data_IF_651494504078
#
_entry.id   IF_651494504078
#
_cell.length_a   1.000
_cell.length_b   1.000
_cell.length_c   1.000
_cell.angle_alpha   90.00
_cell.angle_beta   90.00
_cell.angle_gamma   90.00
#
_symmetry.space_group_name_H-M   'P 1'
#
loop_
_entity.id
_entity.type
_entity.pdbx_description
1 polymer ?
#
# COMPACT_ATOMS: atom_id res chain seq x y z
N UNK A 1 17.92 -13.45 17.93
CA UNK A 1 16.47 -13.41 17.92
C UNK A 1 16.24 -13.14 16.44
N UNK A 2 16.07 -14.26 15.74
CA UNK A 2 15.80 -14.21 14.04
C UNK A 2 14.19 -13.39 13.51
N UNK A 3 15.00 -12.18 13.32
CA UNK A 3 13.79 -11.27 12.83
C UNK A 3 13.59 -11.60 11.14
N UNK A 4 13.12 -13.45 11.18
CA UNK A 4 12.88 -13.30 9.75
C UNK A 4 11.31 -13.22 9.77
N UNK A 5 11.24 -13.20 8.20
CA UNK A 5 9.82 -13.35 7.91
C UNK A 5 9.39 -14.78 7.86
N UNK A 6 7.92 -15.36 8.03
CA UNK A 6 7.92 -16.69 7.37
C UNK A 6 8.08 -17.19 6.56
N UNK A 7 8.47 -18.43 6.17
CA UNK A 7 8.79 -18.74 4.79
C UNK A 7 7.54 -18.46 3.74
N UNK A 8 6.52 -19.13 3.97
CA UNK A 8 5.17 -18.83 3.33
C UNK A 8 5.05 -17.81 3.16
N UNK A 9 5.15 -16.63 4.22
CA UNK A 9 4.70 -14.76 3.73
C UNK A 9 5.77 -14.39 2.94
N UNK A 10 6.95 -14.74 3.13
CA UNK A 10 8.13 -14.42 2.02
C UNK A 10 8.02 -14.95 1.00
N UNK A 11 7.51 -16.10 0.75
CA UNK A 11 6.72 -16.71 -1.04
C UNK A 11 6.03 -15.79 -1.29
N UNK A 12 4.85 -15.72 -0.85
CA UNK A 12 4.08 -14.45 -1.36
C UNK A 12 4.38 -13.35 -1.51
N UNK A 13 5.13 -12.68 -1.12
CA UNK A 13 5.86 -11.27 -0.87
C UNK A 13 6.59 -11.66 -1.94
N UNK A 14 7.45 -12.34 -2.52
CA UNK A 14 8.37 -12.25 -3.59
C UNK A 14 7.01 -12.63 -5.26
N UNK A 15 6.58 -13.49 -5.02
CA UNK A 15 5.76 -14.07 -5.99
C UNK A 15 4.75 -12.76 -6.27
N UNK A 16 4.08 -11.48 -5.41
CA UNK A 16 3.66 -10.57 -5.50
C UNK A 16 2.42 -10.45 -5.27
N UNK A 17 1.63 -10.19 -4.49
CA UNK A 17 0.44 -9.93 -3.78
C UNK A 17 -0.37 -8.58 -3.98
N UNK A 18 -1.73 -8.45 -3.99
CA UNK A 18 -2.46 -7.31 -3.65
C UNK A 18 -2.58 -6.97 -1.75
N UNK A 19 -1.56 -6.08 -1.96
CA UNK A 19 -1.70 -5.61 -0.26
C UNK A 19 -2.96 -3.92 -0.45
N UNK A 20 -3.96 -4.00 0.46
CA UNK A 20 -4.91 -2.47 -0.01
C UNK A 20 -3.96 -2.20 1.68
N UNK A 21 -4.17 -0.64 1.05
CA UNK A 21 -3.45 0.34 2.24
C UNK A 21 -4.74 0.81 2.94
N UNK A 22 -5.20 0.02 4.14
CA UNK A 22 -6.65 0.64 5.14
C UNK A 22 -6.98 1.95 4.82
N UNK A 23 -8.32 1.84 4.78
CA UNK A 23 -8.67 3.21 5.32
C UNK A 23 -9.56 2.78 6.73
N UNK A 24 -9.15 4.19 7.34
CA UNK A 24 -9.52 4.13 8.78
C UNK A 24 -11.31 4.30 9.10
N UNK A 25 -11.81 3.26 9.46
CA UNK A 25 -13.52 3.72 9.89
C UNK A 25 -13.69 4.44 10.77
N UNK A 26 -14.12 5.43 10.35
CA UNK A 26 -14.82 6.34 11.59
C UNK A 26 -16.36 6.22 11.33
N UNK A 27 -17.03 6.72 12.69
CA UNK A 27 -18.63 6.94 12.63
C UNK A 27 -18.53 9.01 13.11
N UNK A 28 -19.62 8.92 12.79
CA UNK A 28 -20.37 10.59 12.57
C UNK A 28 -20.07 11.68 13.77
N UNK A 29 -19.59 10.46 14.52
CA UNK A 29 -18.19 11.43 16.15
C UNK A 29 -16.92 11.56 16.14
N UNK A 30 -16.46 11.33 14.63
CA UNK A 30 -14.75 10.74 14.54
C UNK A 30 -14.14 10.03 15.19
N UNK A 31 -15.07 8.89 15.79
CA UNK A 31 -14.26 7.77 16.52
C UNK A 31 -14.05 6.66 15.38
N UNK A 32 -13.35 5.47 15.99
CA UNK A 32 -13.00 4.74 15.35
C UNK A 32 -14.96 3.35 15.23
N UNK A 33 -14.97 3.21 14.10
CA UNK A 33 -15.93 2.08 14.16
C UNK A 33 -15.30 0.78 13.78
N UNK A 34 -15.26 0.14 15.11
CA UNK A 34 -14.33 -0.99 14.93
C UNK A 34 -15.25 -1.70 14.47
N UNK A 35 -16.20 -2.29 13.94
CA UNK A 35 -17.49 -2.88 13.43
C UNK A 35 -17.26 -3.22 11.89
N UNK A 36 -17.03 -1.57 11.14
CA UNK A 36 -16.74 -1.73 9.95
C UNK A 36 -15.51 -1.63 9.48
N UNK A 37 -14.40 -1.15 10.70
CA UNK A 37 -13.01 -1.56 10.69
C UNK A 37 -12.44 -2.94 10.18
N UNK A 38 -13.56 -4.16 10.80
CA UNK A 38 -13.50 -5.45 10.82
C UNK A 38 -13.94 -5.81 9.79
N UNK A 39 -14.91 -5.26 9.31
CA UNK A 39 -15.88 -5.36 7.98
C UNK A 39 -15.16 -5.10 6.42
N UNK A 40 -14.16 -4.15 6.54
CA UNK A 40 -13.32 -4.23 5.68
C UNK A 40 -12.53 -5.02 5.37
N UNK A 41 -11.49 -5.03 6.63
CA UNK A 41 -10.57 -6.14 6.46
C UNK A 41 -10.92 -7.78 6.07
N UNK A 42 -12.23 -7.94 6.74
CA UNK A 42 -12.98 -9.44 5.94
C UNK A 42 -12.76 -9.29 4.81
N UNK A 43 -13.45 -7.91 4.19
CA UNK A 43 -13.92 -7.84 2.80
C UNK A 43 -12.09 -7.82 1.95
N UNK A 44 -11.74 -7.08 2.45
CA UNK A 44 -10.24 -7.52 1.65
C UNK A 44 -9.69 -8.75 1.80
N UNK A 45 -9.96 -9.63 2.82
CA UNK A 45 -9.43 -11.08 2.70
C UNK A 45 -10.01 -12.03 1.60
N UNK A 46 -11.82 -11.77 1.82
CA UNK A 46 -12.16 -12.06 1.13
C UNK A 46 -12.56 -12.11 -0.41
N UNK A 47 -12.03 -10.93 -0.73
CA UNK A 47 -11.65 -10.74 -2.35
C UNK A 47 -10.25 -11.06 -2.66
N UNK A 48 -9.42 -11.79 -1.99
CA UNK A 48 -8.65 -12.20 -2.38
C UNK A 48 -7.39 -11.36 -1.99
N UNK A 49 -6.83 -10.16 -1.62
CA UNK A 49 -5.74 -9.87 -0.77
C UNK A 49 -5.20 -10.68 -0.56
N UNK A 50 -3.54 -10.73 -0.38
CA UNK A 50 -2.66 -10.94 0.09
C UNK A 50 -1.76 -10.52 0.44
N UNK A 51 -2.57 -9.51 1.45
CA UNK A 51 -1.97 -8.43 2.64
C UNK A 51 -3.01 -7.32 2.78
N UNK A 52 -2.01 -7.01 4.14
CA UNK A 52 -2.89 -5.64 4.75
C UNK A 52 -1.97 -4.80 4.97
N UNK A 53 -2.70 -3.28 4.59
CA UNK A 53 -0.97 -2.12 5.04
C UNK A 53 -1.74 -1.74 6.29
N UNK A 54 -1.74 -1.16 7.67
CA UNK A 54 -2.21 -0.41 8.29
C UNK A 54 -1.36 0.77 9.12
N UNK A 55 -1.90 1.64 9.41
CA UNK A 55 -1.18 2.85 10.21
C UNK A 55 -0.39 3.57 8.54
N UNK A 56 -0.95 3.68 7.82
CA UNK A 56 -0.72 4.31 6.34
C UNK A 56 -1.19 5.16 6.01
N UNK A 57 -0.86 6.24 4.84
CA UNK A 57 -1.33 7.13 4.91
C UNK A 57 -3.02 7.42 4.85
N UNK A 58 -3.51 6.40 4.31
CA UNK A 58 -5.02 6.10 4.19
C UNK A 58 -5.66 6.12 5.62
N UNK A 59 -5.12 4.96 6.26
CA UNK A 59 -5.55 5.17 8.08
C UNK A 59 -5.35 6.50 8.73
N UNK A 60 -4.65 7.43 7.65
CA UNK A 60 -4.30 8.72 8.19
C UNK A 60 -3.12 8.59 9.28
N UNK A 61 -2.20 9.87 9.65
CA UNK A 61 -0.94 9.61 10.38
C UNK A 61 -1.60 10.26 11.48
N UNK A 62 -2.36 11.20 11.88
CA UNK A 62 -3.27 11.49 12.44
C UNK A 62 -3.94 10.89 13.92
N UNK A 63 -3.50 9.36 13.34
CA UNK A 63 -4.16 8.13 14.68
C UNK A 63 -3.02 7.98 15.13
N UNK A 64 -1.88 8.77 15.77
CA UNK A 64 -0.67 8.80 16.39
C UNK A 64 -0.67 9.62 17.16
N UNK A 65 -1.93 10.88 16.85
CA UNK A 65 -2.02 12.05 18.12
C UNK A 65 -2.21 11.56 19.24
N UNK A 66 -1.53 12.50 20.03
CA UNK A 66 -2.25 12.62 21.56
C UNK A 66 -3.62 12.86 21.33
N UNK A 67 -4.34 12.12 22.44
CA UNK A 67 -5.90 12.39 22.43
C UNK A 67 -6.97 11.67 21.03
N UNK A 68 -6.12 11.08 20.33
CA UNK A 68 -6.65 10.16 19.21
C UNK A 68 -6.29 8.94 19.88
N UNK A 69 -4.73 8.28 19.37
CA UNK A 69 -4.41 7.29 20.32
C UNK A 69 -4.71 5.79 19.71
N UNK A 70 -5.00 6.28 18.34
CA UNK A 70 -5.46 4.82 17.44
C UNK A 70 -4.61 3.69 16.19
N UNK A 71 -3.05 4.20 16.43
CA UNK A 71 -2.17 3.55 16.70
C UNK A 71 -1.99 1.68 16.19
N UNK A 72 -2.30 1.52 18.10
CA UNK A 72 -2.34 0.25 18.60
C UNK A 72 -3.47 -0.37 18.33
N UNK A 73 -4.65 0.37 18.61
CA UNK A 73 -6.09 -0.32 18.13
C UNK A 73 -6.20 -0.74 16.86
N UNK A 74 -5.86 -0.21 15.62
CA UNK A 74 -6.19 -0.50 14.70
C UNK A 74 -5.23 -1.85 14.09
N UNK A 75 -4.24 -1.51 14.64
CA UNK A 75 -3.07 -2.67 14.48
C UNK A 75 -3.43 -4.03 14.92
N UNK A 76 -3.93 -3.55 16.16
CA UNK A 76 -4.40 -5.23 16.54
C UNK A 76 -5.76 -5.89 16.40
N UNK A 77 -6.73 -4.71 15.51
CA UNK A 77 -7.88 -5.37 14.50
C UNK A 77 -7.58 -6.13 13.13
N UNK A 78 -6.38 -5.20 12.98
CA UNK A 78 -6.28 -6.28 11.48
C UNK A 78 -5.12 -7.52 11.89
N UNK A 79 -4.57 -7.49 13.00
CA UNK A 79 -4.03 -8.51 13.17
C UNK A 79 -5.32 -9.85 14.03
N UNK A 80 -6.30 -9.48 14.48
CA UNK A 80 -7.11 -10.40 15.01
C UNK A 80 -7.79 -10.96 13.78
N UNK A 81 -8.45 -9.98 12.44
CA UNK A 81 -8.82 -10.63 11.53
C UNK A 81 -8.08 -11.25 10.30
N UNK A 82 -6.84 -10.97 10.74
CA UNK A 82 -6.35 -11.75 9.72
C UNK A 82 -5.63 -12.55 10.18
N UNK A 83 -5.43 -13.31 11.85
CA UNK A 83 -4.92 -14.63 12.20
C UNK A 83 -6.52 -15.39 12.50
N UNK A 84 -7.67 -15.07 12.02
CA UNK A 84 -8.91 -15.73 12.11
C UNK A 84 -8.86 -16.55 10.51
N UNK A 85 -8.77 -15.22 9.39
CA UNK A 85 -8.81 -15.66 7.96
C UNK A 85 -7.57 -17.23 7.87
N UNK A 86 -6.38 -16.43 8.49
CA UNK A 86 -4.82 -17.47 8.05
C UNK A 86 -6.00 -19.39 9.07
N UNK A 87 -6.17 -19.24 10.07
CA UNK A 87 -6.43 -20.16 10.53
C UNK A 87 -7.51 -21.15 9.63
N UNK A 88 -8.86 -20.33 9.27
CA UNK A 88 -9.80 -20.66 8.67
C UNK A 88 -9.66 -21.05 6.80
N UNK A 89 -8.58 -20.47 6.40
CA UNK A 89 -8.73 -20.55 5.05
C UNK A 89 -7.02 -21.90 4.78
N UNK A 90 -5.93 -21.17 5.26
CA UNK A 90 -4.46 -22.10 5.52
C UNK A 90 -3.45 -20.89 4.29
N UNK A 91 -4.56 -20.15 4.37
CA UNK A 91 -3.58 -19.08 3.32
C UNK A 91 -2.86 -18.05 4.24
N UNK A 92 -1.08 -17.55 3.66
CA UNK A 92 -0.50 -16.69 4.46
C UNK A 92 -1.23 -15.23 3.98
N UNK A 93 -1.52 -14.30 5.72
CA UNK A 93 -1.41 -12.79 5.15
C UNK A 93 -0.45 -12.18 5.34
N UNK A 94 -0.07 -11.40 4.01
CA UNK A 94 1.20 -10.28 4.52
C UNK A 94 0.56 -9.16 5.79
N UNK A 95 0.98 -8.73 6.52
CA UNK A 95 0.90 -7.87 7.37
C UNK A 95 1.72 -6.48 7.70
N UNK A 96 1.74 -5.70 6.99
CA UNK A 96 2.86 -4.47 7.17
C UNK A 96 2.21 -3.28 7.77
N UNK A 97 3.27 -2.79 8.74
CA UNK A 97 2.70 -1.58 9.44
C UNK A 97 3.53 -0.76 9.03
N UNK A 98 2.66 0.78 9.06
CA UNK A 98 3.38 1.86 8.71
C UNK A 98 3.77 2.35 9.80
N UNK A 99 5.19 2.79 9.80
CA UNK A 99 5.99 3.22 10.78
C UNK A 99 6.57 4.91 10.35
N UNK A 100 6.81 5.52 10.89
CA UNK A 100 6.76 7.18 10.70
C UNK A 100 7.50 7.82 11.69
N UNK A 101 8.20 8.97 11.82
CA UNK A 101 8.49 9.87 12.18
C UNK A 101 9.79 9.76 12.56
N UNK A 102 11.14 10.60 13.43
CA UNK A 102 12.31 10.45 13.61
C UNK A 102 11.95 9.11 14.36
N UNK A 103 13.80 8.64 14.65
CA UNK A 103 14.11 7.63 15.21
C UNK A 103 13.26 7.23 16.57
N UNK A 104 12.72 7.83 17.45
CA UNK A 104 12.29 8.14 18.91
C UNK A 104 11.44 7.30 18.44
N UNK A 105 10.51 7.81 17.74
CA UNK A 105 9.15 7.40 16.92
C UNK A 105 8.82 6.38 16.41
N UNK A 106 9.89 6.12 15.78
CA UNK A 106 9.87 4.90 14.87
C UNK A 106 10.13 3.93 15.78
N UNK A 107 10.83 3.70 16.29
CA UNK A 107 11.51 2.42 17.67
C UNK A 107 10.52 2.04 18.08
N UNK A 108 9.46 3.27 18.59
CA UNK A 108 7.90 2.55 19.60
C UNK A 108 7.42 1.90 18.73
N UNK A 109 7.12 2.56 17.60
CA UNK A 109 6.28 2.48 16.44
C UNK A 109 6.17 0.65 16.27
N UNK A 110 7.48 1.08 15.62
CA UNK A 110 7.90 -0.84 15.23
C UNK A 110 8.06 -1.68 16.41
N UNK A 111 8.53 -1.08 17.35
CA UNK A 111 8.20 -2.17 18.20
C UNK A 111 6.52 -2.69 19.08
N UNK A 112 5.80 -1.60 18.57
CA UNK A 112 4.22 -2.02 18.62
C UNK A 112 3.65 -2.90 17.21
N UNK A 113 4.40 -2.66 16.53
CA UNK A 113 4.21 -3.66 15.17
C UNK A 113 4.41 -4.61 15.44
N UNK A 114 5.95 -4.84 15.70
CA UNK A 114 6.58 -6.39 15.96
C UNK A 114 5.70 -7.30 17.19
N UNK A 115 5.75 -6.77 18.26
CA UNK A 115 4.71 -7.22 19.03
C UNK A 115 3.09 -7.66 19.15
N UNK A 116 3.05 -6.85 17.88
CA UNK A 116 1.27 -7.23 17.44
C UNK A 116 1.98 -7.93 15.93
N UNK A 117 3.02 -9.08 15.85
CA UNK A 117 2.99 -9.97 15.30
C UNK A 117 3.23 -9.59 13.32
N UNK A 118 3.53 -8.26 13.39
CA UNK A 118 3.45 -7.69 11.52
C UNK A 118 4.92 -7.87 11.14
N UNK A 119 4.39 -8.38 9.98
CA UNK A 119 5.82 -9.08 8.82
C UNK A 119 6.70 -8.20 8.56
N UNK A 120 6.19 -6.90 8.43
CA UNK A 120 7.28 -5.50 7.72
C UNK A 120 6.65 -4.40 7.98
N UNK A 121 7.75 -3.30 8.26
CA UNK A 121 7.65 -1.95 8.84
C UNK A 121 7.93 -1.10 7.43
N UNK A 122 6.46 -0.41 7.05
CA UNK A 122 6.55 0.31 5.75
C UNK A 122 6.95 1.51 6.41
N UNK A 123 8.30 1.68 6.04
CA UNK A 123 9.32 2.91 7.18
C UNK A 123 8.69 4.52 5.70
N UNK A 124 8.41 5.36 6.54
CA UNK A 124 8.01 6.21 5.82
C UNK A 124 9.09 7.82 6.31
N UNK A 125 9.92 8.54 5.75
CA UNK A 125 10.99 8.90 6.07
C UNK A 125 10.33 10.16 5.86
N UNK A 126 9.36 10.33 5.95
CA UNK A 126 9.07 12.66 5.52
C UNK A 126 9.65 13.11 6.71
N UNK A 127 9.83 12.63 8.06
CA UNK A 127 10.19 13.21 8.74
C UNK A 127 11.77 13.76 8.86
N UNK A 128 12.67 13.48 7.50
CA UNK A 128 13.89 13.80 7.22
C UNK A 128 13.94 14.29 6.11
N UNK A 129 13.29 15.06 6.03
CA UNK A 129 13.20 15.96 4.25
C UNK A 129 14.72 16.75 4.18
N UNK A 130 15.39 17.09 5.03
CA UNK A 130 16.46 18.09 5.02
C UNK A 130 17.89 17.31 5.21
N UNK A 131 17.69 16.01 6.14
CA UNK A 131 18.73 15.32 6.89
C UNK A 131 19.49 14.71 5.69
N UNK A 132 20.76 13.80 5.85
CA UNK A 132 21.44 13.80 4.45
C UNK A 132 20.95 11.96 4.40
N UNK A 133 21.36 11.36 3.51
CA UNK A 133 21.51 10.24 3.10
C UNK A 133 22.16 9.11 3.75
N UNK A 134 23.14 9.51 4.70
CA UNK A 134 23.70 9.13 5.70
C UNK A 134 23.09 8.49 7.00
N UNK A 135 22.42 10.29 7.27
CA UNK A 135 21.59 9.88 8.53
C UNK A 135 20.36 8.97 8.23
N UNK A 136 19.70 8.98 7.26
CA UNK A 136 18.35 8.55 6.86
C UNK A 136 18.77 6.51 6.65
N UNK A 137 19.99 6.34 6.06
CA UNK A 137 20.30 5.41 6.19
C UNK A 137 20.69 4.59 7.77
N UNK A 138 21.13 5.35 8.67
CA UNK A 138 21.51 5.41 9.99
C UNK A 138 20.10 4.85 10.88
N UNK A 139 19.11 5.39 10.41
CA UNK A 139 17.90 5.87 11.43
C UNK A 139 17.07 4.25 10.50
N UNK A 140 17.40 3.89 9.00
CA UNK A 140 16.86 2.76 8.61
C UNK A 140 17.06 1.39 8.97
N UNK A 141 18.64 1.47 9.52
CA UNK A 141 19.34 0.70 10.28
C UNK A 141 19.22 0.11 11.67
N UNK A 142 18.80 1.33 12.39
CA UNK A 142 18.44 1.07 13.71
C UNK A 142 16.61 0.50 13.63
N UNK A 143 15.78 0.73 13.07
CA UNK A 143 14.78 0.14 12.80
C UNK A 143 14.94 -1.27 12.29
N UNK A 144 15.68 -1.70 11.86
CA UNK A 144 16.13 -2.84 10.57
C UNK A 144 16.46 -3.75 11.73
N UNK A 145 17.10 -3.28 12.91
CA UNK A 145 17.19 -4.50 14.13
C UNK A 145 16.19 -4.49 15.17
N UNK A 146 14.86 -3.85 14.69
CA UNK A 146 13.67 -4.30 15.49
C UNK A 146 12.31 -5.29 14.56
N UNK A 147 12.79 -4.78 13.46
CA UNK A 147 11.74 -5.60 11.96
C UNK A 147 12.38 -5.47 11.47
N UNK A 148 12.08 -6.33 10.14
CA UNK A 148 12.40 -6.39 8.62
C UNK A 148 11.31 -4.96 8.41
N UNK A 149 12.21 -4.97 6.83
CA UNK A 149 11.82 -3.38 6.34
C UNK A 149 11.40 -3.56 4.92
N UNK A 150 10.23 -3.06 5.00
CA UNK A 150 9.30 -2.54 3.66
C UNK A 150 9.69 -1.36 3.60
N UNK A 151 10.58 -0.36 2.33
CA UNK A 151 10.83 0.61 1.69
C UNK A 151 10.13 1.67 2.02
N UNK A 152 9.44 2.71 1.31
CA UNK A 152 8.72 3.43 0.87
C UNK A 152 9.05 4.59 0.20
N UNK A 153 9.06 4.41 -1.02
CA UNK A 153 9.28 5.94 -2.20
C UNK A 153 8.34 6.66 -2.10
N UNK A 154 7.79 7.92 -0.81
CA UNK A 154 6.56 8.40 -1.50
C UNK A 154 6.83 9.51 -1.91
N UNK A 155 5.66 9.90 -2.79
CA UNK A 155 6.00 11.47 -3.91
C UNK A 155 6.26 12.98 -2.78
N UNK A 156 6.86 13.61 -3.22
CA UNK A 156 7.00 15.23 -2.91
C UNK A 156 5.85 15.48 -2.04
N UNK A 157 4.98 15.74 -3.23
CA UNK A 157 3.69 15.86 -3.09
C UNK A 157 2.96 15.96 -1.99
N UNK A 158 3.20 14.76 -1.11
CA UNK A 158 2.24 14.73 -0.27
C UNK A 158 3.10 14.23 1.10
N UNK A 159 4.10 14.55 0.89
CA UNK A 159 5.27 14.79 2.43
C UNK A 159 6.43 13.89 2.25
N UNK A 160 6.82 13.25 1.12
CA UNK A 160 7.80 12.77 0.26
C UNK A 160 8.99 13.50 0.38
N UNK A 161 10.29 13.02 -0.05
CA UNK A 161 11.34 13.56 -0.76
C UNK A 161 12.09 12.94 -2.04
N UNK A 162 12.79 13.55 -2.62
CA UNK A 162 13.79 12.79 -3.62
C UNK A 162 15.11 12.04 -2.89
N UNK A 163 14.84 10.94 -3.11
CA UNK A 163 15.92 9.85 -2.84
C UNK A 163 16.78 9.53 -4.86
N UNK A 164 17.83 9.48 -4.37
CA UNK A 164 18.58 8.85 -5.96
C UNK A 164 19.00 7.37 -5.36
N UNK A 165 19.57 6.71 -6.95
CA UNK A 165 20.15 5.94 -6.64
C UNK A 165 21.16 5.21 -6.11
N UNK A 166 21.59 6.13 -5.67
CA UNK A 166 22.69 5.50 -4.24
C UNK A 166 22.19 5.83 -2.71
N UNK A 167 21.18 6.54 -2.62
CA UNK A 167 20.01 6.27 -1.21
C UNK A 167 19.60 4.53 -1.44
N UNK A 168 19.08 4.37 -2.63
CA UNK A 168 18.32 2.75 -2.75
C UNK A 168 19.32 2.09 -2.82
N UNK A 169 20.28 2.02 -3.92
CA UNK A 169 22.10 0.70 -3.41
C UNK A 169 22.00 0.86 -1.95
N UNK A 170 22.34 1.83 -1.19
CA UNK A 170 22.91 1.46 0.49
C UNK A 170 21.89 1.47 1.14
N UNK A 171 19.93 1.28 1.09
CA UNK A 171 19.41 0.99 1.46
C UNK A 171 18.98 -0.02 1.33
N UNK A 172 18.91 -1.04 -0.22
CA UNK A 172 18.62 -2.70 -0.37
C UNK A 172 19.44 -3.51 -0.14
N UNK A 173 20.93 -2.69 0.39
CA UNK A 173 22.18 -3.47 1.46
C UNK A 173 21.85 -3.86 2.89
N UNK A 174 20.80 -3.32 3.32
CA UNK A 174 20.21 -3.64 4.86
C UNK A 174 19.31 -5.00 4.37
N UNK A 175 20.28 -5.52 5.27
CA UNK A 175 20.10 -7.38 4.99
C UNK A 175 18.56 -7.43 5.40
N UNK A 176 17.65 -7.03 6.42
CA UNK A 176 16.03 -6.56 7.20
C UNK A 176 15.57 -6.11 6.04
N UNK A 177 16.46 -5.43 4.69
CA UNK A 177 14.64 -4.95 3.83
C UNK A 177 14.61 -6.04 2.77
N UNK A 178 12.99 -6.39 2.99
CA UNK A 178 12.65 -7.38 2.47
C UNK A 178 11.69 -7.08 1.49
N UNK A 179 11.15 -5.76 0.89
CA UNK A 179 10.38 -5.19 0.09
C UNK A 179 10.76 -3.85 -0.09
N UNK A 180 10.17 -3.10 -1.27
CA UNK A 180 10.67 -1.57 -1.83
C UNK A 180 8.88 -1.01 -2.16
N UNK A 181 8.11 -0.28 -1.67
CA UNK A 181 6.83 -0.02 -2.41
C UNK A 181 7.48 1.28 -2.83
N UNK A 182 7.08 1.83 -4.16
CA UNK A 182 7.58 2.86 -5.32
C UNK A 182 6.19 3.60 -5.69
N UNK A 183 6.08 4.56 -4.69
CA UNK A 183 4.98 5.90 -5.05
C UNK A 183 5.46 6.87 -5.50
N UNK A 184 6.47 7.59 -6.11
CA UNK A 184 6.94 8.77 -6.57
C UNK A 184 5.94 9.14 -7.65
N UNK A 185 5.21 8.41 -8.02
CA UNK A 185 4.53 9.35 -8.94
C UNK A 185 5.56 9.26 -10.32
N UNK A 186 6.84 9.28 -10.64
CA UNK A 186 7.62 9.44 -11.48
C UNK A 186 8.38 7.91 -12.08
N UNK A 187 8.28 7.94 -13.54
CA UNK A 187 9.18 6.78 -13.68
C UNK A 187 10.90 7.01 -14.08
N UNK A 188 11.13 8.08 -14.07
CA UNK A 188 13.08 8.19 -13.33
C UNK A 188 13.22 7.87 -12.13
N UNK A 189 12.47 8.20 -11.19
CA UNK A 189 12.25 7.88 -9.60
C UNK A 189 11.72 6.51 -9.39
N UNK A 190 11.29 6.01 -10.34
CA UNK A 190 11.07 4.76 -10.21
C UNK A 190 11.97 3.89 -10.94
N UNK A 191 12.49 3.79 -11.57
CA UNK A 191 14.22 3.63 -12.33
C UNK A 191 15.26 3.60 -11.40
N UNK A 192 15.07 4.76 -10.42
CA UNK A 192 16.39 4.64 -9.54
C UNK A 192 16.02 3.55 -8.78
N UNK A 193 15.01 3.43 -8.01
CA UNK A 193 14.87 2.62 -6.82
C UNK A 193 15.04 0.88 -7.93
N UNK A 194 14.78 0.63 -8.88
CA UNK A 194 15.38 -1.07 -9.63
C UNK A 194 16.57 -0.86 -10.08
N UNK A 195 17.28 0.38 -9.82
CA UNK A 195 18.86 0.39 -10.38
C UNK A 195 19.35 0.24 -9.00
N UNK A 196 19.32 0.42 -7.99
CA UNK A 196 19.67 0.81 -6.54
C UNK A 196 19.65 -0.56 -6.31
N UNK A 197 18.53 -1.24 -6.52
CA UNK A 197 18.09 -2.71 -5.71
C UNK A 197 19.45 -3.46 -6.82
N UNK A 198 19.26 -3.58 -8.04
CA UNK A 198 19.88 -4.34 -8.62
C UNK A 198 21.56 -4.29 -8.53
N UNK A 199 22.22 -2.88 -8.08
CA UNK A 199 23.43 -2.34 -7.61
C UNK A 199 23.70 -2.92 -6.39
N UNK A 200 22.76 -3.13 -5.60
CA UNK A 200 22.75 -3.87 -4.20
C UNK A 200 23.69 -5.68 -4.56
N UNK A 201 23.44 -6.47 -5.49
CA UNK A 201 23.45 -7.69 -5.61
C UNK A 201 22.37 -8.42 -4.77
N UNK A 202 21.05 -7.64 -4.26
CA UNK A 202 19.90 -8.19 -3.91
C UNK A 202 18.81 -8.27 -4.52
N UNK A 203 19.12 -8.30 -5.98
CA UNK A 203 18.05 -8.24 -6.96
C UNK A 203 16.98 -9.25 -6.42
N UNK A 204 17.21 -10.70 -6.30
CA UNK A 204 16.82 -11.84 -6.26
C UNK A 204 15.89 -12.12 -4.85
N UNK A 205 15.99 -11.13 -4.00
CA UNK A 205 15.99 -11.27 -2.17
C UNK A 205 14.96 -10.23 -2.28
N UNK A 206 14.82 -9.22 -2.62
CA UNK A 206 14.01 -7.96 -2.14
C UNK A 206 12.97 -7.41 -3.40
N UNK A 207 11.78 -7.84 -2.66
CA UNK A 207 10.52 -7.78 -3.80
C UNK A 207 10.37 -6.02 -4.08
N UNK A 208 9.46 -6.15 -5.22
CA UNK A 208 9.62 -4.71 -5.60
C UNK A 208 7.89 -4.80 -5.98
N UNK A 209 7.64 -3.54 -5.12
CA UNK A 209 5.87 -3.26 -5.22
C UNK A 209 5.34 -2.21 -5.92
N UNK A 210 4.43 -1.81 -6.33
CA UNK A 210 3.90 -0.46 -7.46
C UNK A 210 3.18 0.06 -5.68
N UNK A 211 3.46 1.14 -5.81
CA UNK A 211 2.75 2.29 -5.08
C UNK A 211 2.54 3.42 -6.23
N UNK A 212 2.64 3.38 -7.65
CA UNK A 212 2.32 4.30 -8.16
C UNK A 212 0.92 4.41 -8.80
N UNK A 213 0.00 4.71 -8.45
CA UNK A 213 -1.62 4.85 -8.66
C UNK A 213 -1.53 5.34 -9.89
N UNK A 214 -1.04 6.23 -10.55
CA UNK A 214 -0.75 6.87 -11.63
C UNK A 214 -0.59 5.68 -13.11
N UNK A 215 -0.09 4.91 -12.59
CA UNK A 215 0.73 3.69 -13.20
C UNK A 215 0.56 2.45 -13.01
N UNK A 216 -0.19 1.83 -12.48
CA UNK A 216 -0.09 0.59 -11.97
C UNK A 216 0.08 -0.84 -13.10
N UNK A 217 -0.59 -0.96 -13.74
CA UNK A 217 -0.62 -2.03 -14.57
C UNK A 217 0.40 -1.94 -15.81
N UNK A 218 0.87 -0.83 -16.13
CA UNK A 218 2.25 -0.68 -16.98
C UNK A 218 3.43 -1.21 -15.83
N UNK A 219 3.33 -0.51 -14.61
CA UNK A 219 4.80 -1.27 -13.71
C UNK A 219 4.48 -2.57 -13.77
N UNK A 220 3.62 -3.27 -12.66
CA UNK A 220 3.50 -4.64 -13.03
C UNK A 220 3.49 -5.75 -14.41
N UNK A 221 3.60 -4.92 -15.81
CA UNK A 221 3.71 -5.16 -17.16
C UNK A 221 5.21 -5.55 -17.50
N UNK A 222 6.38 -4.40 -16.79
CA UNK A 222 7.47 -3.76 -17.11
C UNK A 222 8.54 -4.61 -16.31
N UNK A 223 9.36 -5.45 -17.78
CA UNK A 223 10.59 -5.84 -17.52
C UNK A 223 11.58 -5.00 -17.47
N UNK A 224 12.45 -4.44 -16.11
CA UNK A 224 13.43 -3.86 -16.07
C UNK A 224 14.59 -4.74 -16.19
N UNK A 225 15.39 -4.42 -17.37
CA UNK A 225 16.58 -4.88 -17.92
C UNK A 225 18.06 -3.94 -17.42
N UNK A 226 18.57 -4.10 -16.45
CA UNK A 226 19.63 -3.64 -15.85
C UNK A 226 20.73 -4.24 -15.80
N UNK A 227 22.11 -3.15 -16.96
CA UNK A 227 23.39 -3.80 -16.85
C UNK A 227 24.42 -3.28 -15.95
N UNK A 228 24.60 -4.53 -15.04
CA UNK A 228 25.42 -4.12 -13.60
C UNK A 228 26.30 -4.88 -14.01
N UNK A 229 27.54 -4.84 -13.87
CA UNK A 229 28.98 -5.72 -13.52
C UNK A 229 28.66 -6.80 -14.42
N UNK A 230 29.04 -6.00 -15.72
CA UNK A 230 29.06 -7.16 -16.97
C UNK A 230 27.88 -8.02 -17.27
N UNK A 231 26.86 -8.23 -16.51
CA UNK A 231 25.90 -8.64 -16.49
C UNK A 231 24.24 -8.01 -17.00
N UNK A 232 23.24 -8.20 -17.04
CA UNK A 232 22.18 -8.14 -17.75
C UNK A 232 21.05 -8.74 -16.78
N UNK A 233 20.89 -7.98 -15.19
CA UNK A 233 19.81 -8.64 -14.44
C UNK A 233 18.81 -7.69 -15.33
N UNK A 234 17.38 -9.08 -14.81
CA UNK A 234 15.95 -8.62 -14.92
C UNK A 234 15.11 -8.55 -13.29
N UNK A 235 14.73 -7.58 -13.84
CA UNK A 235 13.81 -6.96 -12.33
C UNK A 235 12.52 -7.11 -13.07
N UNK A 236 11.48 -7.16 -12.05
CA UNK A 236 10.03 -7.00 -12.04
C UNK A 236 9.30 -6.43 -11.14
N UNK A 237 8.30 -5.50 -10.94
CA UNK A 237 7.39 -5.16 -10.02
C UNK A 237 6.43 -6.09 -9.84
N UNK A 238 6.66 -6.98 -8.76
CA UNK A 238 5.81 -8.10 -8.70
C UNK A 238 4.45 -8.01 -7.88
N UNK A 239 4.03 -7.18 -7.47
CA UNK A 239 2.76 -6.81 -6.49
C UNK A 239 2.70 -5.27 -6.08
N UNK A 240 1.30 -4.74 -5.41
CA UNK A 240 1.54 -3.84 -5.15
C UNK A 240 1.07 -3.48 -3.55
N UNK A 241 1.10 -2.25 -2.96
CA UNK A 241 0.65 -1.74 -1.80
C UNK A 241 0.55 -0.39 -2.11
N UNK A 242 -1.18 -0.32 -2.24
CA UNK A 242 -1.97 0.92 -3.47
C UNK A 242 -3.13 0.97 -2.25
N UNK A 243 -2.99 2.75 -2.46
CA UNK A 243 -4.57 3.01 -1.88
C UNK A 243 -6.00 3.53 -2.99
N UNK A 244 -5.59 3.03 -4.26
CA UNK A 244 -6.40 2.29 -5.33
C UNK A 244 -6.89 1.52 -4.74
N UNK A 245 -6.23 0.48 -4.66
CA UNK A 245 -6.40 -0.87 -4.04
C UNK A 245 -7.19 -1.48 -2.73
N UNK A 246 -7.66 -0.65 -1.98
CA UNK A 246 -8.49 -0.45 -1.25
C UNK A 246 -9.83 -0.14 -1.57
N UNK A 247 -10.11 0.04 -2.61
CA UNK A 247 -11.77 0.36 -3.52
C UNK A 247 -11.54 -1.07 -4.71
N UNK A 248 -12.66 -1.25 -4.83
CA UNK A 248 -12.75 -1.86 -5.89
C UNK A 248 -11.57 -3.36 -5.81
N UNK A 249 -11.52 -4.21 -4.43
CA UNK A 249 -10.08 -5.10 -3.97
C UNK A 249 -10.21 -6.23 -5.30
N UNK A 250 -11.37 -7.13 -5.27
CA UNK A 250 -11.42 -8.05 -6.20
C UNK A 250 -11.42 -7.96 -7.27
N UNK A 251 -11.28 -6.68 -7.88
CA UNK A 251 -10.98 -6.11 -9.67
C UNK A 251 -9.58 -6.53 -9.52
N UNK A 252 -9.03 -5.74 -8.13
CA UNK A 252 -7.28 -5.25 -8.20
C UNK A 252 -6.96 -6.69 -8.11
N UNK A 253 -7.15 -8.07 -7.17
CA UNK A 253 -6.80 -9.44 -7.24
C UNK A 253 -6.94 -9.97 -8.94
N UNK A 254 -8.00 -9.92 -9.17
CA UNK A 254 -8.23 -10.20 -10.69
C UNK A 254 -7.00 -9.79 -11.78
N UNK A 255 -7.15 -8.57 -11.31
CA UNK A 255 -5.82 -7.58 -12.17
C UNK A 255 -4.62 -8.28 -12.58
N UNK A 256 -4.46 -8.72 -11.36
CA UNK A 256 -2.83 -9.15 -10.40
C UNK A 256 -2.64 -10.19 -10.99
N UNK A 257 -3.61 -11.34 -10.84
CA UNK A 257 -4.13 -12.83 -11.94
C UNK A 257 -3.68 -12.71 -12.96
N UNK A 258 -3.80 -11.97 -13.50
CA UNK A 258 -4.27 -11.82 -14.84
C UNK A 258 -3.06 -11.47 -15.55
N UNK A 259 -2.10 -10.21 -14.86
CA UNK A 259 -0.53 -9.75 -15.30
C UNK A 259 0.37 -11.22 -14.76
N UNK A 260 -0.22 -11.85 -13.71
CA UNK A 260 0.82 -12.90 -13.54
C UNK A 260 0.56 -14.27 -14.49
N UNK A 261 -0.52 -14.27 -14.74
CA UNK A 261 -1.07 -15.51 -15.63
C UNK A 261 -0.45 -14.62 -17.26
N UNK A 262 -0.25 -14.12 -17.34
CA UNK A 262 0.44 -13.72 -18.74
C UNK A 262 -0.93 -13.22 -19.85
N UNK A 263 -1.86 -12.84 -18.90
CA UNK A 263 -3.21 -12.49 -20.02
C UNK A 263 -3.04 -11.56 -21.05
N UNK A 264 -2.12 -10.55 -20.65
CA UNK A 264 -2.12 -9.13 -21.13
C UNK A 264 -0.86 -9.12 -22.13
N UNK A 265 0.12 -10.16 -22.14
CA UNK A 265 1.60 -10.37 -23.06
C UNK A 265 1.03 -10.87 -24.91
N UNK A 266 -0.03 -11.25 -24.55
CA UNK A 266 -0.68 -11.67 -26.25
C UNK A 266 -1.98 -10.14 -26.42
N UNK A 267 -1.99 -9.20 -25.68
CA UNK A 267 -2.64 -7.92 -26.52
C UNK A 267 -2.33 -6.68 -25.65
N UNK A 268 -1.43 -6.12 -25.73
CA UNK A 268 -0.50 -5.02 -25.32
C UNK A 268 -1.29 -3.52 -25.11
N UNK A 269 -2.26 -4.18 -26.41
CA UNK A 269 -3.28 -2.48 -26.61
C UNK A 269 -4.21 -2.75 -25.42
N UNK A 270 -4.75 -3.83 -25.27
CA UNK A 270 -5.26 -4.26 -24.81
C UNK A 270 -5.09 -3.24 -22.85
N UNK A 271 -3.99 -3.98 -22.54
CA UNK A 271 -3.34 -4.05 -21.45
C UNK A 271 -3.35 -1.98 -21.48
N UNK A 272 -3.12 -1.31 -22.31
CA UNK A 272 -2.78 0.32 -22.36
C UNK A 272 -4.12 0.57 -22.33
N UNK A 273 -5.28 0.07 -22.64
CA UNK A 273 -6.23 0.73 -22.36
C UNK A 273 -7.23 0.54 -21.03
N UNK A 274 -6.70 -0.61 -20.94
CA UNK A 274 -7.07 -1.03 -19.12
C UNK A 274 -5.74 0.27 -17.93
N UNK A 275 -4.96 0.07 -18.30
CA UNK A 275 -4.36 1.30 -17.75
C UNK A 275 -4.47 2.62 -17.59
N UNK A 276 -4.99 2.98 -18.66
CA UNK A 276 -5.70 4.55 -18.69
C UNK A 276 -7.14 4.52 -18.22
N UNK A 277 -7.92 3.43 -18.56
CA UNK A 277 -9.52 3.83 -17.20
C UNK A 277 -9.06 3.55 -15.96
N UNK A 278 -7.88 2.42 -15.37
CA UNK A 278 -7.54 2.55 -14.03
C UNK A 278 -7.20 3.87 -13.78
N UNK A 279 -6.05 4.39 -14.12
CA UNK A 279 -5.65 5.84 -13.71
C UNK A 279 -6.72 7.06 -13.95
N UNK A 280 -7.52 6.81 -14.68
CA UNK A 280 -8.92 7.89 -14.74
C UNK A 280 -10.05 7.15 -13.42
N UNK A 281 -9.92 6.46 -13.45
CA UNK A 281 -11.11 6.09 -12.08
C UNK A 281 -9.95 6.79 -11.05
N UNK A 282 -8.49 6.42 -10.56
CA UNK A 282 -7.59 6.87 -9.97
C UNK A 282 -7.85 8.46 -9.51
N UNK A 283 -8.28 8.89 -11.04
CA UNK A 283 -7.72 10.77 -10.75
C UNK A 283 -8.80 10.86 -10.02
N UNK A 284 -9.98 10.42 -10.48
CA UNK A 284 -11.43 10.60 -9.50
C UNK A 284 -11.07 10.36 -7.94
N UNK A 285 -10.87 9.44 -7.72
CA UNK A 285 -10.54 8.95 -6.11
C UNK A 285 -9.72 9.60 -5.52
N UNK A 286 -8.60 9.93 -6.04
CA UNK A 286 -7.83 10.89 -5.07
C UNK A 286 -7.36 12.53 -5.22
N UNK A 287 -8.89 12.19 -6.18
CA UNK A 287 -8.71 13.75 -6.44
C UNK A 287 -7.82 14.99 -7.35
N UNK A 288 -7.37 14.13 -8.07
CA UNK A 288 -5.65 14.76 -8.59
C UNK A 288 -6.16 16.14 -9.24
N UNK A 289 -7.02 16.27 -9.78
CA UNK A 289 -7.25 18.33 -10.19
C UNK A 289 -7.15 18.76 -8.56
N UNK A 290 -7.42 18.66 -7.65
CA UNK A 290 -7.08 19.42 -6.24
C UNK A 290 -5.58 19.26 -5.47
N UNK A 291 -4.85 18.65 -6.02
CA UNK A 291 -3.58 18.50 -5.69
C UNK A 291 -4.02 17.21 -4.22
N UNK A 292 -4.46 16.08 -4.60
CA UNK A 292 -4.67 14.83 -3.77
C UNK A 292 -5.20 15.50 -2.47
N UNK A 293 -6.03 16.47 -2.30
CA UNK A 293 -6.43 17.11 -1.00
C UNK A 293 -7.79 16.15 -0.62
N UNK A 294 -8.29 15.74 -1.58
CA UNK A 294 -9.70 14.76 -1.05
C UNK A 294 -9.61 13.55 -1.13
N UNK A 295 -8.00 12.83 -1.48
CA UNK A 295 -7.60 11.65 -1.80
C UNK A 295 -8.54 10.71 -0.59
N UNK A 296 -8.22 10.76 0.71
CA UNK A 296 -8.58 10.14 1.60
C UNK A 296 -10.53 10.04 1.32
N UNK A 297 -10.83 10.98 1.81
CA UNK A 297 -12.18 10.70 1.40
C UNK A 297 -12.66 10.53 0.28
N UNK A 298 -12.21 10.46 -0.80
CA UNK A 298 -12.94 9.84 -2.46
C UNK A 298 -12.69 8.12 -1.77
N UNK A 299 -11.55 7.49 -1.42
CA UNK A 299 -11.33 6.26 -1.24
C UNK A 299 -12.91 6.38 -0.32
N UNK A 300 -13.23 7.23 1.09
CA UNK A 300 -14.23 6.56 1.61
C UNK A 300 -15.47 7.12 1.13
N UNK A 301 -15.86 7.93 -0.13
CA UNK A 301 -17.02 7.65 -0.91
C UNK A 301 -16.98 6.50 -1.50
N UNK A 302 -16.20 6.01 -1.91
CA UNK A 302 -16.27 4.39 -2.67
C UNK A 302 -16.86 3.44 -1.71
N UNK A 303 -16.22 3.15 -0.71
CA UNK A 303 -16.40 2.52 0.38
C UNK A 303 -18.32 2.72 1.30
N UNK A 304 -18.22 3.87 1.06
CA UNK A 304 -19.51 4.27 1.79
C UNK A 304 -20.68 4.33 0.37
N UNK A 305 -20.53 4.51 -0.37
CA UNK A 305 -21.56 3.78 -1.86
C UNK A 305 -21.94 2.06 -1.37
N UNK A 306 -20.65 1.63 -1.27
CA UNK A 306 -20.73 0.28 -1.44
C UNK A 306 -21.06 -0.27 -0.12
N UNK A 307 -21.65 0.27 1.33
CA UNK A 307 -21.74 0.37 2.49
C UNK A 307 -20.87 -0.01 3.49
N UNK A 308 -19.70 -0.66 3.47
CA UNK A 308 -18.49 -0.21 4.19
C UNK A 308 -18.24 0.45 5.02
N UNK A 309 -18.49 1.92 4.94
CA UNK A 309 -18.35 2.80 5.54
C UNK A 309 -19.33 3.60 5.40
N UNK A 310 -19.73 4.32 6.92
CA UNK A 310 -20.88 5.02 6.79
C UNK A 310 -20.94 6.34 6.66
N UNK A 311 -19.64 6.86 6.13
CA UNK A 311 -19.78 8.38 5.58
C UNK A 311 -18.23 8.81 5.23
N UNK A 312 -17.60 10.02 4.98
CA UNK A 312 -16.49 10.28 4.22
C UNK A 312 -15.62 10.67 5.22
N UNK A 313 -15.62 10.68 6.40
CA UNK A 313 -15.77 11.15 7.85
C UNK A 313 -13.69 11.28 7.87
N UNK A 314 -12.88 12.16 8.15
CA UNK A 314 -11.46 11.80 8.65
C UNK A 314 -11.59 12.60 9.90
N UNK A 315 -10.42 11.64 10.91
CA UNK A 315 -9.69 12.68 12.06
C UNK A 315 -9.57 14.14 11.61
N UNK A 316 -8.65 14.96 10.18
CA UNK A 316 -9.32 16.36 10.10
C UNK A 316 -10.15 16.62 9.89
N UNK A 317 -10.73 17.59 10.37
CA UNK A 317 -12.30 18.03 10.27
C UNK A 317 -12.25 18.85 8.64
N UNK A 318 -11.19 19.12 8.38
CA UNK A 318 -11.05 19.63 7.07
C UNK A 318 -10.59 19.09 5.76
N UNK A 319 -9.97 17.98 5.94
CA UNK A 319 -9.55 16.98 4.77
C UNK A 319 -11.59 16.40 4.15
N UNK A 320 -12.20 16.93 3.45
CA UNK A 320 -13.06 16.12 2.76
C UNK A 320 -13.04 16.29 1.77
N UNK A 321 -14.39 15.82 0.47
CA UNK A 321 -14.56 16.04 -0.30
C UNK A 321 -14.01 17.10 -1.25
N UNK A 322 -13.32 17.47 -1.97
CA UNK A 322 -13.45 18.71 -3.07
C UNK A 322 -14.47 19.12 -3.82
N UNK A 323 -14.41 20.74 -4.19
CA UNK A 323 -15.84 20.69 -4.94
C UNK A 323 -15.96 20.22 -5.94
N UNK A 324 -16.94 19.62 -6.57
CA UNK A 324 -16.78 18.64 -7.49
C UNK A 324 -16.08 17.12 -7.94
N UNK A 325 -15.61 16.58 -6.70
CA UNK A 325 -14.93 15.48 -7.07
C UNK A 325 -15.62 14.21 -6.83
N UNK A 326 -16.60 14.54 -5.90
CA UNK A 326 -18.44 13.59 -5.98
C UNK A 326 -18.55 13.43 -7.63
N UNK A 327 -18.83 14.23 -8.23
CA UNK A 327 -19.34 13.91 -10.33
C UNK A 327 -18.29 13.35 -10.65
N UNK A 328 -16.94 14.08 -10.19
CA UNK A 328 -15.65 12.84 -10.82
C UNK A 328 -15.84 11.31 -10.78
N UNK A 329 -16.38 11.02 -9.07
CA UNK A 329 -16.47 9.47 -8.53
C UNK A 329 -17.91 9.10 -9.32
N UNK A 330 -19.03 10.00 -9.58
CA UNK A 330 -19.66 9.79 -10.63
C UNK A 330 -19.61 9.52 -11.98
N UNK A 331 -19.05 9.94 -12.92
CA UNK A 331 -18.42 10.01 -13.92
C UNK A 331 -17.51 8.62 -14.36
N UNK A 332 -16.73 8.40 -13.22
CA UNK A 332 -15.95 7.18 -13.16
C UNK A 332 -16.68 5.52 -12.87
N UNK A 333 -17.98 6.18 -12.57
CA UNK A 333 -18.28 4.46 -12.10
C UNK A 333 -19.62 4.26 -13.54
N UNK A 334 -19.58 5.34 -14.03
CA UNK A 334 -20.80 5.00 -14.92
C UNK A 334 -19.84 5.21 -16.75
N UNK A 335 -18.76 5.68 -16.75
CA UNK A 335 -17.28 4.98 -17.55
C UNK A 335 -16.69 3.96 -17.47
N UNK A 336 -16.31 3.21 -16.47
CA UNK A 336 -16.02 2.16 -16.43
C UNK A 336 -16.92 0.89 -15.25
N UNK A 337 -17.94 0.58 -15.36
CA UNK A 337 -18.89 -0.41 -14.83
C UNK A 337 -17.99 -1.85 -14.43
N UNK A 338 -17.52 -2.08 -15.14
CA UNK A 338 -16.67 -3.26 -15.19
C UNK A 338 -15.66 -3.12 -14.53
N UNK A 339 -14.95 -2.00 -13.76
CA UNK A 339 -14.07 -2.20 -12.93
C UNK A 339 -14.33 -1.81 -11.15
N UNK A 340 -15.47 -2.04 -11.10
CA UNK A 340 -16.40 -2.13 -9.54
C UNK A 340 -16.11 -3.56 -9.26
N UNK A 341 -16.46 -3.79 -8.04
CA UNK A 341 -16.94 -4.99 -7.22
C UNK A 341 -18.07 -4.95 -6.62
N UNK A 342 -18.85 -3.57 -6.87
CA UNK A 342 -20.17 -3.33 -6.16
C UNK A 342 -20.94 -4.81 -5.98
N UNK A 343 -21.64 -5.88 -6.78
CA UNK A 343 -22.24 -7.31 -6.79
C UNK A 343 -21.31 -7.91 -5.91
N UNK A 344 -19.83 -8.34 -5.42
CA UNK A 344 -19.09 -8.64 -4.90
C UNK A 344 -19.57 -8.16 -3.49
N UNK A 345 -19.35 -7.09 -3.28
CA UNK A 345 -19.96 -6.24 -1.89
C UNK A 345 -21.25 -6.56 -1.26
N UNK A 346 -21.96 -6.28 -2.50
CA UNK A 346 -23.51 -6.19 -1.93
C UNK A 346 -23.88 -7.68 -1.66
N UNK A 347 -23.45 -9.00 -2.15
CA UNK A 347 -23.59 -9.84 -1.91
C UNK A 347 -22.88 -10.73 -0.39
N UNK A 348 -21.81 -9.90 0.36
CA UNK A 348 -21.11 -10.12 1.01
C UNK A 348 -20.87 -9.27 2.51
N UNK A 349 -21.59 -8.14 2.30
CA UNK A 349 -21.58 -7.27 3.50
C UNK A 349 -22.35 -7.67 4.84
N UNK A 350 -23.57 -8.39 4.83
CA UNK A 350 -24.03 -8.51 6.10
C UNK A 350 -22.92 -9.77 6.85
N UNK A 351 -22.48 -10.43 6.21
CA UNK A 351 -20.99 -11.53 6.45
C UNK A 351 -20.54 -10.65 7.36
N UNK A 352 -19.68 -9.89 6.64
CA UNK A 352 -18.63 -8.89 7.33
C UNK A 352 -18.97 -8.35 8.27
N UNK A 353 -20.12 -7.37 8.32
CA UNK A 353 -20.45 -6.57 9.43
C UNK A 353 -21.17 -7.66 10.29
N UNK A 354 -21.34 -8.88 10.49
CA UNK A 354 -21.40 -9.67 11.52
C UNK A 354 -20.35 -9.75 12.40
#
# INVERSE_FOLDING_TARGET
MDNLIPSDVRAALNKGVVIPALPLALNRNRKLDERRQRALIRYYLDAGAGGVAAGVHTTQFAIRLPGINLYSPVLKIVREECERFVQISGKPVIQVAGVVGKTRQAIKEAETASKNGYHAALLGLGAFRDDSNKAIISHCKTIAGIMPLFGFYLQPAVGGRRLDVNFWREFAGIEQVVAIKIAPFNRYQTLDVVRGVVESGRAGEIALYTGNDDNILVDLLTEYKIRYDGKVISKRITGGLLGHWAVWTQKAVKLLDDVHNGVFEKDVRRALIMANSITDCNSAFFDTANNFRGCIAGLHEVLRRQGLLQGTWTLDRHEGLSPGQKNEIDRVYTAYPDLNDDEFVAGNIEKWLS
#
